data_IF_636499637626
#
_entry.id   IF_636499637626
#
_cell.length_a   1.000
_cell.length_b   1.000
_cell.length_c   1.000
_cell.angle_alpha   90.00
_cell.angle_beta   90.00
_cell.angle_gamma   90.00
#
_symmetry.space_group_name_H-M   'P 1'
#
loop_
_entity.id
_entity.type
_entity.pdbx_description
1 polymer ?
#
# COMPACT_ATOMS: atom_id res chain seq x y z
N UNK A 1 10.55 -12.92 40.31
CA UNK A 1 8.60 -12.59 40.77
C UNK A 1 8.04 -11.53 40.93
N UNK A 2 8.78 -10.33 40.16
CA UNK A 2 8.08 -8.68 40.27
C UNK A 2 7.85 -8.45 38.82
N UNK A 3 7.94 -8.83 37.74
CA UNK A 3 7.94 -8.82 36.28
C UNK A 3 6.43 -8.78 35.74
N UNK A 4 5.21 -9.90 35.94
CA UNK A 4 4.34 -10.34 35.32
C UNK A 4 3.39 -9.36 35.67
N UNK A 5 3.28 -8.68 36.68
CA UNK A 5 1.92 -7.72 37.38
C UNK A 5 1.53 -6.55 36.14
N UNK A 6 2.28 -6.22 35.46
CA UNK A 6 2.27 -4.83 34.83
C UNK A 6 1.68 -5.00 33.06
N UNK A 7 1.36 -6.40 33.04
CA UNK A 7 1.55 -6.80 31.79
C UNK A 7 -0.48 -6.78 31.67
N UNK A 8 -1.01 -6.64 33.05
CA UNK A 8 -2.40 -6.99 33.48
C UNK A 8 -3.18 -5.56 32.96
N UNK A 9 -2.71 -4.85 33.31
CA UNK A 9 -3.44 -3.51 33.69
C UNK A 9 -3.62 -2.46 32.13
N UNK A 10 -3.39 -2.95 30.86
CA UNK A 10 -3.43 -2.60 29.43
C UNK A 10 -4.57 -2.83 29.01
N UNK A 11 -5.21 -3.97 29.53
CA UNK A 11 -6.58 -4.99 28.96
C UNK A 11 -7.51 -4.62 29.02
N UNK A 12 -7.72 -3.60 30.01
CA UNK A 12 -9.08 -3.22 30.75
C UNK A 12 -9.88 -2.43 29.67
N UNK A 13 -9.00 -1.61 29.09
CA UNK A 13 -9.48 0.22 28.77
C UNK A 13 -10.30 0.35 27.03
N UNK A 14 -10.36 -0.84 26.81
CA UNK A 14 -11.46 -0.65 25.47
C UNK A 14 -12.66 -0.95 25.59
N UNK A 15 -13.50 -1.27 26.88
CA UNK A 15 -14.86 -1.94 26.76
C UNK A 15 -15.66 -0.90 27.39
N UNK A 16 -15.51 0.46 27.20
CA UNK A 16 -16.86 1.81 27.92
C UNK A 16 -16.71 2.34 26.75
N UNK A 17 -17.55 2.07 25.41
CA UNK A 17 -18.00 2.95 24.54
C UNK A 17 -19.12 2.27 24.09
N UNK A 18 -19.83 1.32 24.17
CA UNK A 18 -20.89 1.14 24.37
C UNK A 18 -22.56 2.32 25.06
N UNK A 19 -22.49 3.44 23.94
CA UNK A 19 -23.03 4.36 24.37
C UNK A 19 -24.49 3.63 24.30
N UNK A 20 -25.29 3.54 25.49
CA UNK A 20 -26.66 3.48 25.05
C UNK A 20 -27.18 4.84 24.64
N UNK A 21 -28.25 4.67 23.66
CA UNK A 21 -28.90 5.57 23.48
C UNK A 21 -30.25 5.02 23.58
N UNK A 22 -31.50 5.87 23.97
CA UNK A 22 -32.60 5.15 24.29
C UNK A 22 -34.02 5.13 23.56
N UNK A 23 -34.90 3.83 23.46
CA UNK A 23 -36.11 4.42 22.85
C UNK A 23 -36.52 5.74 22.82
N UNK A 24 -37.68 5.34 21.74
CA UNK A 24 -39.18 5.26 21.63
C UNK A 24 -39.34 5.17 20.86
N UNK A 25 -40.71 4.03 20.82
CA UNK A 25 -41.86 4.00 19.92
C UNK A 25 -42.22 3.86 18.55
N UNK A 26 -42.60 2.73 17.99
CA UNK A 26 -43.38 1.98 17.15
C UNK A 26 -44.37 3.39 16.31
N UNK A 27 -44.90 3.02 15.06
CA UNK A 27 -45.73 2.68 14.34
C UNK A 27 -45.43 3.25 13.08
N UNK A 28 -45.67 2.12 11.98
CA UNK A 28 -46.21 1.81 10.64
C UNK A 28 -47.71 1.78 10.90
N UNK A 29 -48.67 1.86 9.91
CA UNK A 29 -48.78 2.18 8.38
C UNK A 29 -49.10 3.13 7.57
N UNK A 30 -49.65 2.79 6.62
CA UNK A 30 -50.04 3.75 4.95
C UNK A 30 -49.85 5.03 4.71
N UNK A 31 -49.40 4.42 3.15
CA UNK A 31 -49.35 5.52 1.95
C UNK A 31 -50.81 5.76 1.66
N UNK A 32 -51.44 6.71 0.54
CA UNK A 32 -50.45 6.98 -0.58
C UNK A 32 -50.79 8.43 -1.00
N UNK A 33 -50.42 8.90 -2.12
CA UNK A 33 -51.11 10.05 -2.65
C UNK A 33 -49.42 10.80 -3.28
N UNK A 34 -48.56 10.87 -4.75
CA UNK A 34 -48.38 11.38 -5.60
C UNK A 34 -48.36 12.67 -5.41
N UNK A 35 -47.27 13.40 -6.26
CA UNK A 35 -47.03 13.94 -7.13
C UNK A 35 -45.85 14.44 -7.90
N UNK A 36 -44.96 14.07 -8.86
CA UNK A 36 -43.97 15.03 -9.87
C UNK A 36 -42.47 14.85 -9.12
N UNK A 37 -41.45 14.43 -10.15
CA UNK A 37 -41.46 15.11 -11.04
C UNK A 37 -40.06 14.45 -11.75
N UNK A 38 -39.97 14.12 -12.80
CA UNK A 38 -39.01 13.55 -13.95
C UNK A 38 -37.30 13.69 -13.42
N UNK A 39 -36.82 12.72 -14.28
CA UNK A 39 -35.22 12.46 -14.59
C UNK A 39 -34.62 10.91 -14.49
N UNK A 40 -34.23 11.26 -16.18
CA UNK A 40 -34.29 10.44 -17.05
C UNK A 40 -33.14 8.82 -16.36
N UNK A 41 -33.74 7.88 -16.74
CA UNK A 41 -32.84 6.73 -16.58
C UNK A 41 -31.53 6.69 -18.20
N UNK A 42 -30.07 6.64 -17.44
CA UNK A 42 -29.56 6.63 -18.31
C UNK A 42 -28.58 5.41 -17.50
N UNK A 43 -29.28 4.17 -18.20
CA UNK A 43 -27.87 3.25 -18.14
C UNK A 43 -27.03 2.74 -18.20
N UNK A 44 -26.51 2.98 -17.62
CA UNK A 44 -25.01 2.94 -18.23
C UNK A 44 -24.76 1.45 -18.51
N UNK A 45 -24.35 1.49 -19.89
CA UNK A 45 -23.79 0.47 -20.37
C UNK A 45 -22.35 -0.37 -19.13
N UNK A 46 -22.55 -1.21 -18.82
CA UNK A 46 -20.93 -1.68 -18.71
C UNK A 46 -20.56 -2.30 -19.33
N UNK A 47 -19.83 -2.01 -20.22
CA UNK A 47 -18.82 -2.69 -21.49
C UNK A 47 -18.00 -3.73 -20.71
N UNK A 48 -18.66 -4.70 -20.51
CA UNK A 48 -17.58 -5.50 -19.75
C UNK A 48 -16.40 -6.48 -20.90
N UNK A 49 -15.89 -5.27 -21.11
CA UNK A 49 -14.50 -6.15 -21.73
C UNK A 49 -13.43 -5.91 -22.54
N UNK A 50 -12.78 -5.11 -21.11
CA UNK A 50 -11.10 -4.48 -21.55
C UNK A 50 -10.62 -5.70 -20.38
N UNK A 51 -9.93 -6.22 -21.48
CA UNK A 51 -8.90 -7.36 -21.21
C UNK A 51 -7.58 -7.01 -20.25
N UNK A 52 -7.60 -7.84 -18.85
CA UNK A 52 -6.10 -7.56 -17.84
C UNK A 52 -5.19 -6.68 -18.19
N UNK A 53 -5.03 -7.30 -19.80
CA UNK A 53 -2.98 -6.82 -20.29
C UNK A 53 -3.31 -5.45 -20.78
N UNK A 54 -4.63 -4.77 -20.97
CA UNK A 54 -4.91 -3.41 -21.28
C UNK A 54 -4.91 -2.23 -20.27
N UNK A 55 -5.18 -2.78 -19.34
CA UNK A 55 -5.61 -1.84 -17.71
C UNK A 55 -3.56 -1.92 -17.09
N UNK A 56 -3.39 -3.10 -17.25
CA UNK A 56 -1.68 -3.44 -17.30
C UNK A 56 -0.89 -2.31 -17.80
N UNK A 57 -1.30 -1.89 -18.91
CA UNK A 57 -0.79 -0.94 -20.36
C UNK A 57 -0.35 0.24 -20.12
N UNK A 58 -1.71 0.51 -19.71
CA UNK A 58 -2.28 2.03 -19.42
C UNK A 58 -1.87 2.55 -18.45
N UNK A 59 -1.53 1.68 -16.83
CA UNK A 59 -1.04 1.92 -15.89
C UNK A 59 0.11 1.79 -15.74
N UNK A 60 1.41 1.07 -16.23
CA UNK A 60 2.73 1.37 -16.78
C UNK A 60 2.83 2.86 -16.73
N UNK A 61 2.19 3.67 -18.11
CA UNK A 61 2.08 4.68 -18.26
C UNK A 61 2.57 5.94 -17.09
N UNK A 62 1.72 5.51 -16.22
CA UNK A 62 1.38 6.81 -14.91
C UNK A 62 2.79 6.42 -13.68
N UNK A 63 3.46 5.31 -14.06
CA UNK A 63 4.84 4.87 -13.16
C UNK A 63 5.80 5.90 -13.42
N UNK A 64 6.07 6.84 -12.11
CA UNK A 64 6.80 7.60 -12.76
C UNK A 64 8.40 6.69 -12.51
N UNK A 65 9.77 7.35 -14.00
CA UNK A 65 10.68 6.38 -13.59
C UNK A 65 11.44 5.82 -12.45
N UNK A 66 10.75 5.02 -11.90
CA UNK A 66 12.07 4.60 -10.51
C UNK A 66 13.51 4.16 -11.17
N UNK A 67 14.49 4.82 -10.39
CA UNK A 67 15.29 4.23 -10.62
C UNK A 67 15.65 2.93 -9.55
N UNK A 68 14.46 2.12 -9.14
CA UNK A 68 14.65 0.69 -8.83
C UNK A 68 14.56 0.24 -9.91
N UNK A 69 15.60 -1.00 -10.32
CA UNK A 69 15.39 -1.67 -11.58
C UNK A 69 14.03 -2.94 -10.85
N UNK A 70 12.81 -3.60 -12.05
CA UNK A 70 12.24 -4.66 -11.54
C UNK A 70 12.96 -5.54 -11.30
N UNK A 71 12.59 -6.39 -10.46
CA UNK A 71 13.17 -7.64 -10.11
C UNK A 71 12.74 -8.75 -10.98
N UNK A 72 13.76 -9.75 -11.70
CA UNK A 72 13.27 -10.47 -12.82
C UNK A 72 12.48 -11.24 -12.27
N UNK A 73 11.70 -12.05 -13.54
CA UNK A 73 10.47 -12.70 -13.88
C UNK A 73 9.39 -12.47 -12.53
N UNK A 74 9.15 -11.11 -12.01
CA UNK A 74 8.23 -10.95 -11.19
C UNK A 74 6.82 -10.56 -11.66
N UNK A 75 5.52 -10.63 -11.20
CA UNK A 75 4.63 -10.51 -11.93
C UNK A 75 4.02 -9.65 -11.28
N UNK A 76 3.51 -8.43 -12.06
CA UNK A 76 2.46 -7.36 -11.27
C UNK A 76 1.19 -7.56 -10.89
N UNK A 77 0.85 -7.60 -9.10
CA UNK A 77 -0.65 -7.80 -9.45
C UNK A 77 -1.37 -6.89 -8.43
N UNK A 78 -0.88 -5.87 -8.57
CA UNK A 78 -1.64 -4.54 -8.13
C UNK A 78 -1.17 -3.13 -8.49
N UNK A 79 -1.68 -2.27 -9.00
CA UNK A 79 -1.08 -0.91 -9.06
C UNK A 79 -2.15 0.40 -9.21
N UNK A 80 -1.09 1.38 -8.31
CA UNK A 80 -2.55 2.19 -8.28
C UNK A 80 -0.95 3.42 -8.44
N UNK A 81 -1.99 4.98 -7.98
CA UNK A 81 -0.62 5.79 -8.39
C UNK A 81 0.10 6.21 -6.93
N UNK A 82 0.00 5.22 -6.30
CA UNK A 82 0.88 5.03 -5.22
C UNK A 82 1.55 3.89 -4.98
N UNK A 83 1.39 2.74 -5.34
CA UNK A 83 1.17 1.55 -4.87
C UNK A 83 1.48 0.27 -6.40
N UNK A 84 2.54 -0.32 -6.16
CA UNK A 84 2.87 -1.36 -6.72
C UNK A 84 2.73 -3.00 -6.09
N UNK A 85 2.64 -3.43 -6.55
CA UNK A 85 2.84 -4.87 -5.89
C UNK A 85 3.16 -6.08 -6.99
N UNK A 86 4.27 -6.60 -6.91
CA UNK A 86 5.01 -7.42 -7.38
C UNK A 86 4.91 -9.40 -6.41
N UNK A 87 4.61 -10.20 -7.50
CA UNK A 87 5.08 -11.16 -7.15
C UNK A 87 6.35 -12.13 -7.61
N UNK A 88 6.89 -13.10 -6.80
CA UNK A 88 8.24 -14.08 -7.07
C UNK A 88 7.77 -15.18 -6.72
N UNK A 89 8.09 -16.01 -7.36
CA UNK A 89 7.77 -17.61 -6.48
C UNK A 89 9.56 -18.10 -5.95
N UNK A 90 10.37 -16.83 -6.22
CA UNK A 90 12.18 -16.54 -5.33
C UNK A 90 11.52 -16.46 -3.89
N UNK A 91 12.94 -16.96 -3.35
CA UNK A 91 13.13 -16.72 -1.86
C UNK A 91 13.30 -14.98 -1.63
N UNK A 92 12.61 -14.74 -0.56
CA UNK A 92 12.45 -13.39 -0.14
C UNK A 92 14.45 -12.89 0.21
N UNK A 93 14.68 -13.94 0.03
CA UNK A 93 16.43 -13.57 0.78
C UNK A 93 17.21 -13.32 -1.40
N UNK A 94 17.14 -14.11 -2.09
CA UNK A 94 17.26 -14.24 -3.43
C UNK A 94 16.73 -12.46 -3.70
N UNK A 95 15.26 -11.75 -3.23
CA UNK A 95 14.84 -10.73 -3.82
C UNK A 95 15.58 -9.43 -3.26
N UNK A 96 16.07 -10.00 -2.03
CA UNK A 96 16.52 -8.79 -1.08
C UNK A 96 18.04 -8.89 -1.58
N UNK A 97 19.27 -9.93 -2.06
CA UNK A 97 20.62 -10.02 -2.97
C UNK A 97 20.19 -9.02 -3.76
N UNK A 98 19.46 -9.30 -4.84
CA UNK A 98 19.56 -8.71 -6.17
C UNK A 98 19.47 -7.29 -5.71
N UNK A 99 18.24 -6.66 -5.20
CA UNK A 99 18.15 -5.44 -4.64
C UNK A 99 19.51 -4.88 -4.19
N UNK A 100 20.14 -5.53 -3.16
CA UNK A 100 21.45 -5.55 -2.56
C UNK A 100 22.85 -5.03 -3.56
N UNK A 101 23.07 -5.61 -4.59
CA UNK A 101 23.64 -5.98 -5.72
C UNK A 101 23.39 -5.14 -6.99
N UNK A 102 22.20 -4.65 -6.90
CA UNK A 102 21.91 -3.78 -8.22
C UNK A 102 21.00 -1.97 -8.31
N UNK A 103 21.36 -1.66 -6.69
CA UNK A 103 20.45 -0.74 -6.42
C UNK A 103 21.47 -0.06 -5.27
N UNK A 104 21.64 1.19 -4.59
CA UNK A 104 22.09 1.80 -3.70
C UNK A 104 20.75 1.63 -2.43
N UNK A 105 20.65 0.61 -1.76
CA UNK A 105 19.36 0.44 -0.51
C UNK A 105 20.11 0.43 0.36
N UNK A 106 19.46 0.70 1.81
CA UNK A 106 19.58 0.96 3.04
C UNK A 106 18.57 -0.59 3.51
N UNK A 107 19.46 -1.77 4.08
CA UNK A 107 18.10 -2.31 5.17
C UNK A 107 17.96 -1.83 5.93
N UNK A 108 16.54 -1.34 6.48
CA UNK A 108 15.93 -0.61 7.76
C UNK A 108 15.95 -1.76 8.71
N UNK A 109 15.03 -2.53 8.12
CA UNK A 109 14.46 -3.49 9.55
C UNK A 109 14.61 -5.07 9.12
N UNK A 110 14.56 -5.78 9.32
CA UNK A 110 14.51 -7.26 9.29
C UNK A 110 14.08 -8.12 10.06
N UNK A 111 12.66 -8.04 9.88
CA UNK A 111 12.19 -9.22 10.69
C UNK A 111 11.59 -10.59 9.93
N UNK A 112 11.02 -11.67 10.59
CA UNK A 112 10.81 -12.63 10.27
C UNK A 112 9.45 -12.81 9.07
N UNK A 113 9.93 -13.00 7.74
CA UNK A 113 9.34 -12.76 6.69
C UNK A 113 9.39 -11.53 6.15
N UNK A 114 10.11 -10.57 6.27
CA UNK A 114 9.77 -9.09 6.38
C UNK A 114 11.18 -8.66 6.22
N UNK A 115 11.51 -7.76 4.99
CA UNK A 115 12.62 -6.85 4.93
C UNK A 115 11.66 -5.47 4.44
N UNK A 116 12.17 -4.29 5.16
CA UNK A 116 12.17 -2.87 4.80
C UNK A 116 13.39 -2.37 4.59
N UNK A 117 13.57 -1.89 3.48
CA UNK A 117 14.53 -1.27 2.66
C UNK A 117 14.38 0.10 1.99
N UNK A 118 15.50 1.32 2.77
CA UNK A 118 15.74 2.41 2.21
C UNK A 118 16.07 2.39 0.89
N UNK A 119 15.37 3.74 0.28
CA UNK A 119 15.91 4.07 -1.31
C UNK A 119 17.39 5.38 -1.03
N UNK A 120 17.67 5.71 -1.63
CA UNK A 120 18.92 7.09 -1.75
C UNK A 120 17.67 8.23 -1.12
N UNK A 121 16.40 8.17 -1.47
CA UNK A 121 15.06 9.15 -0.63
C UNK A 121 15.26 9.17 0.32
N UNK A 122 15.28 7.87 0.93
CA UNK A 122 15.72 7.95 2.57
C UNK A 122 16.73 7.78 3.29
N UNK A 123 18.05 7.92 2.01
CA UNK A 123 18.77 8.44 2.88
C UNK A 123 19.56 9.70 3.19
N UNK A 124 18.68 10.55 1.96
CA UNK A 124 18.59 11.85 1.58
C UNK A 124 17.97 12.88 2.76
N UNK A 125 16.25 12.33 3.08
CA UNK A 125 15.52 12.69 4.10
C UNK A 125 16.09 12.18 5.57
N UNK A 126 17.04 11.44 5.89
CA UNK A 126 17.77 11.46 7.11
C UNK A 126 19.20 11.77 7.39
N UNK A 127 19.46 12.89 6.12
CA UNK A 127 20.32 13.41 6.27
C UNK A 127 20.51 14.65 7.04
N UNK A 128 21.36 15.07 7.87
CA UNK A 128 21.50 16.43 8.65
C UNK A 128 21.73 17.84 7.79
N UNK A 129 21.59 18.84 7.39
CA UNK A 129 21.26 19.51 7.16
C UNK A 129 21.78 20.95 7.56
N UNK A 130 22.58 21.74 7.00
CA UNK A 130 22.84 23.27 7.95
C UNK A 130 21.75 23.97 7.80
N UNK A 131 20.91 23.76 6.92
CA UNK A 131 19.43 24.54 6.76
C UNK A 131 18.20 23.82 6.34
N UNK A 132 17.33 24.47 6.58
CA UNK A 132 15.77 24.13 6.17
C UNK A 132 15.56 24.23 4.71
N UNK A 133 16.49 24.95 3.79
CA UNK A 133 16.00 25.99 2.76
C UNK A 133 17.03 24.57 1.78
N UNK A 134 18.74 24.25 2.19
CA UNK A 134 19.27 23.92 1.94
C UNK A 134 18.49 21.94 1.61
N UNK A 135 18.09 21.48 2.39
CA UNK A 135 17.38 20.29 2.37
C UNK A 135 15.92 20.32 2.00
N UNK A 136 15.59 21.29 1.27
CA UNK A 136 14.07 21.20 0.61
C UNK A 136 14.85 21.14 -0.97
N UNK A 137 15.69 22.52 -0.88
CA UNK A 137 16.83 22.50 -2.60
C UNK A 137 16.72 21.05 -3.12
N UNK A 138 17.32 19.95 -1.93
CA UNK A 138 18.30 18.98 -2.26
C UNK A 138 16.95 17.85 -2.68
N UNK A 139 15.77 17.66 -1.75
CA UNK A 139 14.66 16.92 -1.86
C UNK A 139 13.90 17.33 -3.35
N UNK A 140 13.75 18.65 -3.60
CA UNK A 140 12.91 19.89 -4.64
C UNK A 140 13.83 19.06 -5.97
N UNK A 141 14.97 19.06 -5.97
CA UNK A 141 15.88 18.67 -7.20
C UNK A 141 15.63 16.95 -7.22
N UNK A 142 15.69 16.10 -6.29
CA UNK A 142 15.39 14.67 -6.15
C UNK A 142 13.84 14.20 -6.91
N UNK A 143 12.73 14.83 -6.73
CA UNK A 143 11.43 15.00 -7.31
C UNK A 143 11.43 15.30 -8.89
N UNK A 144 12.16 16.55 -9.08
CA UNK A 144 12.08 17.23 -10.16
C UNK A 144 12.93 15.80 -11.15
N UNK A 145 13.93 15.04 -10.58
CA UNK A 145 14.84 14.23 -12.05
C UNK A 145 13.94 13.24 -11.58
N UNK A 146 13.47 12.72 -10.80
CA UNK A 146 12.33 11.56 -10.77
C UNK A 146 11.43 11.46 -11.51
N UNK A 147 10.63 12.78 -11.74
CA UNK A 147 9.23 12.94 -12.66
C UNK A 147 8.57 13.21 -11.81
N UNK A 148 8.23 13.61 -10.61
CA UNK A 148 7.25 13.97 -9.63
C UNK A 148 7.22 13.22 -7.93
N UNK A 149 7.58 11.77 -8.47
CA UNK A 149 7.04 11.04 -7.72
C UNK A 149 8.45 10.16 -7.26
N UNK A 150 8.29 9.38 -6.57
CA UNK A 150 9.35 8.56 -5.60
C UNK A 150 9.63 7.34 -5.09
N UNK A 151 9.55 6.35 -4.82
CA UNK A 151 9.77 5.44 -3.69
C UNK A 151 10.84 5.66 -2.44
N UNK A 152 10.54 6.39 -1.44
CA UNK A 152 11.92 6.48 -0.35
C UNK A 152 11.84 5.00 0.15
N UNK A 153 11.04 3.87 0.66
CA UNK A 153 11.28 2.49 0.91
C UNK A 153 10.34 1.84 0.26
N UNK A 154 10.47 0.27 0.23
CA UNK A 154 9.79 -0.80 -0.55
C UNK A 154 10.32 -1.57 0.68
N UNK A 155 9.06 -2.57 0.56
CA UNK A 155 9.02 -4.04 1.70
C UNK A 155 9.41 -4.82 0.45
N UNK A 156 9.63 -6.67 1.18
CA UNK A 156 10.00 -8.02 0.74
C UNK A 156 9.23 -8.62 1.51
N UNK A 157 8.42 -9.08 1.49
CA UNK A 157 7.31 -10.18 2.38
C UNK A 157 7.04 -11.75 1.71
N UNK A 158 7.65 -12.51 2.91
CA UNK A 158 7.35 -13.86 2.40
C UNK A 158 6.71 -15.00 3.46
N UNK A 159 6.00 -16.19 3.22
CA UNK A 159 5.30 -16.99 4.16
C UNK A 159 4.32 -16.16 4.61
N UNK A 160 4.02 -16.77 5.64
CA UNK A 160 2.96 -15.76 6.34
C UNK A 160 2.84 -14.59 6.18
N UNK A 161 3.62 -13.72 6.46
CA UNK A 161 3.43 -12.01 6.13
C UNK A 161 3.03 -11.77 4.88
N UNK A 162 3.49 -12.23 4.10
CA UNK A 162 3.02 -12.39 2.54
C UNK A 162 1.00 -12.95 2.36
N UNK A 163 1.03 -14.04 2.71
CA UNK A 163 -0.39 -14.50 2.53
C UNK A 163 -1.19 -13.73 3.63
N UNK A 164 -1.04 -13.58 4.68
CA UNK A 164 -1.57 -11.90 5.40
C UNK A 164 -2.12 -11.07 4.64
N UNK A 165 -0.79 -10.40 3.66
CA UNK A 165 -1.37 -9.10 3.14
C UNK A 165 -2.13 -9.67 1.56
N UNK A 166 -1.99 -10.38 1.24
CA UNK A 166 -2.78 -11.06 -0.20
C UNK A 166 -4.07 -10.76 0.66
N UNK A 167 -4.65 -12.13 1.63
CA UNK A 167 -5.75 -11.87 2.16
C UNK A 167 -6.53 -10.35 2.11
N UNK A 168 -5.66 -10.30 3.10
CA UNK A 168 -6.45 -8.15 3.53
C UNK A 168 -6.48 -7.52 2.49
N UNK A 169 -5.61 -7.52 1.57
CA UNK A 169 -5.72 -6.39 0.77
C UNK A 169 -6.87 -7.26 -0.91
N UNK A 170 -6.69 -8.26 -1.26
CA UNK A 170 -7.23 -9.21 -2.15
C UNK A 170 -8.58 -10.06 -1.95
N UNK A 171 -8.80 -10.28 -0.43
CA UNK A 171 -9.38 -11.28 -0.10
C UNK A 171 -9.67 -12.67 -0.85
N UNK A 172 -10.40 -12.83 -1.17
CA UNK A 172 -10.36 -14.67 -1.71
C UNK A 172 -9.76 -14.38 -3.62
N UNK A 173 -10.21 -13.35 -3.92
CA UNK A 173 -8.95 -12.96 -5.46
C UNK A 173 -7.89 -13.39 -5.11
N UNK A 174 -7.24 -12.81 -4.24
CA UNK A 174 -5.84 -13.16 -4.25
C UNK A 174 -4.94 -14.58 -3.83
N UNK A 175 -6.27 -15.11 -3.82
CA UNK A 175 -5.47 -17.15 -3.72
C UNK A 175 -4.91 -17.46 -4.17
N UNK A 176 -4.31 -17.11 -5.33
CA UNK A 176 -3.62 -17.56 -6.96
C UNK A 176 -2.28 -16.69 -6.81
N UNK A 177 -2.13 -16.28 -5.80
CA UNK A 177 -0.86 -15.56 -5.30
C UNK A 177 -0.08 -16.11 -3.68
N UNK A 178 -1.16 -16.65 -3.42
CA UNK A 178 -0.61 -16.99 -2.20
C UNK A 178 0.76 -17.65 -2.07
N UNK A 179 1.81 -18.28 -1.20
CA UNK A 179 3.26 -18.99 -0.93
C UNK A 179 3.78 -18.60 -1.74
N UNK A 180 3.88 -17.13 -2.52
CA UNK A 180 4.82 -16.32 -3.36
C UNK A 180 5.31 -15.00 -2.73
N UNK A 181 6.81 -14.60 -2.75
CA UNK A 181 7.26 -12.97 -2.13
C UNK A 181 6.57 -12.35 -3.03
N UNK A 182 6.27 -11.50 -1.99
CA UNK A 182 5.56 -9.89 -2.81
C UNK A 182 6.73 -9.04 -2.71
N UNK A 183 6.53 -8.03 -3.66
CA UNK A 183 7.24 -6.96 -3.57
C UNK A 183 6.51 -5.60 -4.08
N UNK A 184 6.19 -5.17 -2.17
CA UNK A 184 5.92 -3.70 -2.20
C UNK A 184 6.25 -2.13 -2.33
N UNK A 185 6.43 -1.90 -3.33
CA UNK A 185 6.89 0.01 -3.87
C UNK A 185 5.73 0.67 -3.19
N UNK A 186 6.06 1.79 -2.28
CA UNK A 186 5.27 2.76 -2.01
C UNK A 186 5.92 4.08 -2.59
N UNK A 187 4.60 4.63 -3.51
CA UNK A 187 5.31 5.99 -3.83
C UNK A 187 4.85 6.78 -3.29
N UNK A 188 5.89 8.20 -3.31
CA UNK A 188 5.10 9.56 -2.17
C UNK A 188 5.55 10.50 -3.57
N UNK A 189 4.88 11.06 -3.15
CA UNK A 189 4.57 12.52 -4.18
C UNK A 189 4.95 13.57 -3.28
N UNK A 190 6.05 14.35 -3.84
CA UNK A 190 6.54 15.52 -3.28
C UNK A 190 5.38 16.53 -3.02
N UNK A 191 4.31 16.49 -3.33
CA UNK A 191 3.41 17.66 -2.31
C UNK A 191 2.46 17.44 -1.79
N UNK A 192 2.69 16.28 -1.46
CA UNK A 192 1.88 15.56 0.63
C UNK A 192 2.66 15.40 1.85
#
# INVERSE_FOLDING_TARGET
MKRIVIVLLRLVLVLVSIGCNSNDKTDKPVSPGTESTAGDQQREEITKDESPTKKADQVLQNIPDSNLPMYPNSELIHSDDRKLMYVTDDPAKDVLEFYEENTQITVLQTFMGYYLLGTELYDVTKQDFESTDERRAIIDKYFEDAGGKAVREFMILEKEMANEHIRSFFGDEGNAHLDRTIIIFDFIDYYM
#
